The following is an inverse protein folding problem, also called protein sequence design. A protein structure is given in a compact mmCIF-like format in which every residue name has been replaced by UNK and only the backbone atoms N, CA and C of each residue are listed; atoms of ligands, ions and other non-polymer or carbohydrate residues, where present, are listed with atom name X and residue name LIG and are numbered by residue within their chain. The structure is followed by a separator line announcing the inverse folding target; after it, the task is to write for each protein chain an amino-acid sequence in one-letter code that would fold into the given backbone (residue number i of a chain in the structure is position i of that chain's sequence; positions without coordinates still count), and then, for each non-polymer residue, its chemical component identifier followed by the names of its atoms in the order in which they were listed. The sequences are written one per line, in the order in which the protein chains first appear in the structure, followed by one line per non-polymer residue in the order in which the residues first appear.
data_IF_395323117612
#
_entry.id   IF_395323117612
#
_cell.length_a   1.000
_cell.length_b   1.000
_cell.length_c   1.000
_cell.angle_alpha   90.00
_cell.angle_beta   90.00
_cell.angle_gamma   90.00
#
_symmetry.space_group_name_H-M   'P 1'
#
loop_
_entity.id
_entity.type
_entity.pdbx_description
1 polymer ?
#
# COMPACT_ATOMS: atom_id res chain seq x y z
N UNK A 1 -5.18 4.37 6.58
CA UNK A 1 -5.56 5.51 7.75
C UNK A 1 -6.78 5.20 8.12
N UNK A 2 -6.68 3.85 7.91
CA UNK A 2 -8.27 3.49 8.76
C UNK A 2 -8.46 3.49 10.53
N UNK A 3 -9.95 3.87 10.44
CA UNK A 3 -9.72 4.28 12.09
C UNK A 3 -9.02 3.61 13.53
N UNK A 4 -9.01 2.20 12.93
CA UNK A 4 -8.23 1.47 14.11
C UNK A 4 -6.60 2.01 14.27
N UNK A 5 -5.80 2.66 13.12
CA UNK A 5 -4.51 3.14 13.41
C UNK A 5 -4.51 4.44 14.43
N UNK A 6 -6.00 5.09 14.61
CA UNK A 6 -5.85 6.40 15.56
C UNK A 6 -6.78 6.08 16.53
N UNK A 7 -6.44 5.23 17.35
CA UNK A 7 -7.40 4.85 18.39
C UNK A 7 -6.60 5.62 19.50
N UNK A 8 -7.39 5.91 20.75
CA UNK A 8 -6.46 6.65 21.77
C UNK A 8 -5.47 5.84 22.57
N UNK A 9 -5.31 4.17 22.44
CA UNK A 9 -4.72 3.30 22.67
C UNK A 9 -3.45 3.68 22.00
N UNK A 10 -3.43 3.63 20.78
CA UNK A 10 -2.19 3.89 19.47
C UNK A 10 -1.93 5.03 19.56
N UNK A 11 -2.45 6.37 19.95
CA UNK A 11 -2.36 7.61 19.67
C UNK A 11 -0.97 7.46 21.36
N UNK A 12 -1.14 7.24 22.29
CA UNK A 12 -0.58 6.89 23.89
C UNK A 12 0.67 6.40 23.06
N UNK A 13 0.51 4.80 22.90
CA UNK A 13 1.88 4.37 22.59
C UNK A 13 2.55 4.91 21.76
N UNK A 14 2.16 5.43 20.79
CA UNK A 14 3.42 6.46 19.73
C UNK A 14 3.63 7.06 20.86
N UNK A 15 2.95 8.21 21.74
CA UNK A 15 3.82 9.05 22.29
C UNK A 15 4.95 8.57 22.98
N UNK A 16 4.44 7.30 23.56
CA UNK A 16 5.43 6.65 24.72
C UNK A 16 6.71 6.39 23.78
N UNK A 17 7.01 5.96 22.79
CA UNK A 17 7.66 5.54 21.86
C UNK A 17 8.02 6.46 20.70
N UNK A 18 9.22 7.08 20.99
CA UNK A 18 9.37 8.89 19.82
C UNK A 18 9.78 8.03 18.82
N UNK A 19 10.48 6.77 19.00
CA UNK A 19 11.46 6.11 17.54
C UNK A 19 10.40 5.79 16.78
N UNK A 20 9.03 6.10 16.54
CA UNK A 20 8.26 5.55 15.58
C UNK A 20 7.85 6.98 15.08
N UNK A 21 7.81 7.06 13.42
CA UNK A 21 7.52 8.28 13.08
C UNK A 21 5.92 7.50 12.15
N UNK A 22 5.12 7.77 12.11
CA UNK A 22 4.25 7.71 11.31
C UNK A 22 4.00 8.76 9.78
N UNK A 23 4.08 8.17 8.81
CA UNK A 23 3.91 8.44 7.67
C UNK A 23 2.66 8.09 6.84
N UNK A 24 1.66 8.96 6.93
CA UNK A 24 0.03 8.72 6.24
C UNK A 24 -0.23 8.87 5.09
N UNK A 25 -0.24 8.10 4.03
CA UNK A 25 -0.81 8.64 2.79
C UNK A 25 -2.47 9.49 2.38
N UNK A 26 -2.13 10.24 1.70
CA UNK A 26 -3.49 10.76 1.92
C UNK A 26 -4.91 9.62 1.45
N UNK A 27 -5.72 10.13 1.72
CA UNK A 27 -7.43 9.21 1.40
C UNK A 27 -7.58 8.78 0.44
N UNK A 28 -8.10 7.88 0.32
CA UNK A 28 -7.89 7.20 -1.05
C UNK A 28 -6.67 7.00 -2.26
N UNK A 29 -5.93 7.00 -1.50
CA UNK A 29 -3.81 6.85 -2.29
C UNK A 29 -3.58 5.74 -1.78
N UNK A 30 -4.14 4.61 -2.00
CA UNK A 30 -3.78 3.39 -1.51
C UNK A 30 -2.38 2.83 -2.83
N UNK A 31 -3.03 3.31 -3.96
CA UNK A 31 -1.56 3.32 -4.82
C UNK A 31 0.05 3.33 -4.47
N UNK A 32 -0.03 4.48 -3.21
CA UNK A 32 1.03 5.23 -2.85
C UNK A 32 1.97 4.20 -1.95
N UNK A 33 0.77 3.16 -1.12
CA UNK A 33 1.14 1.93 -0.11
C UNK A 33 2.09 1.21 -0.59
N UNK A 34 2.84 1.25 -0.09
CA UNK A 34 3.81 -0.34 -1.15
C UNK A 34 3.59 -1.41 -0.29
N UNK A 35 3.36 -1.30 0.61
CA UNK A 35 2.79 -3.17 1.20
C UNK A 35 1.24 -3.52 0.68
N UNK A 36 0.32 -2.39 0.42
CA UNK A 36 -1.08 -2.91 -0.77
C UNK A 36 -0.39 -3.29 -2.31
N UNK A 37 0.46 -2.51 -2.65
CA UNK A 37 1.15 -2.84 -4.12
C UNK A 37 1.61 -4.26 -3.78
N UNK A 38 2.22 -4.47 -2.59
CA UNK A 38 2.79 -6.09 -2.72
C UNK A 38 1.56 -7.11 -2.64
N UNK A 39 0.84 -7.00 -1.57
CA UNK A 39 -0.33 -7.87 -1.53
C UNK A 39 -0.96 -7.79 -2.84
N UNK A 40 -1.37 -7.18 -3.81
CA UNK A 40 -1.88 -6.78 -5.04
C UNK A 40 -1.33 -7.97 -5.92
N UNK A 41 0.45 -8.48 -5.64
CA UNK A 41 1.08 -8.76 -6.10
C UNK A 41 1.17 -10.46 -5.98
N UNK A 42 1.45 -10.62 -4.66
CA UNK A 42 0.76 -11.75 -3.75
C UNK A 42 -0.43 -12.55 -4.27
N UNK A 43 -1.63 -11.94 -4.47
CA UNK A 43 -2.67 -12.20 -5.07
C UNK A 43 -3.11 -12.54 -6.24
N UNK A 44 -2.07 -12.20 -7.75
CA UNK A 44 -2.01 -11.94 -9.28
C UNK A 44 -1.29 -13.41 -8.85
N UNK A 45 -0.17 -13.28 -8.37
CA UNK A 45 0.57 -14.42 -8.70
C UNK A 45 0.46 -15.72 -7.90
N UNK A 46 -0.18 -15.47 -6.82
CA UNK A 46 0.27 -17.14 -5.72
C UNK A 46 -1.50 -17.28 -5.49
N UNK A 47 -1.67 -15.87 -4.72
CA UNK A 47 -3.75 -16.55 -4.36
C UNK A 47 -4.48 -16.80 -5.56
N UNK A 48 -4.54 -16.41 -6.09
CA UNK A 48 -5.84 -16.38 -7.54
C UNK A 48 -5.12 -17.71 -8.53
N UNK A 49 -4.29 -17.91 -8.81
CA UNK A 49 -3.52 -19.21 -9.22
C UNK A 49 -3.00 -20.28 -8.80
N UNK A 50 -3.60 -20.05 -7.25
CA UNK A 50 -3.27 -21.67 -6.69
C UNK A 50 -5.08 -22.27 -5.93
N UNK A 51 -4.45 -23.38 -6.02
CA UNK A 51 -5.68 -24.55 -5.70
C UNK A 51 -5.15 -24.73 -3.84
N UNK A 52 -5.97 -24.06 -3.01
CA UNK A 52 -5.60 -24.24 -1.93
C UNK A 52 -6.49 -24.89 -0.94
N UNK A 53 -6.76 -26.29 -0.71
CA UNK A 53 -7.45 -27.31 -0.05
C UNK A 53 -7.71 -27.03 1.20
N UNK A 54 -7.27 -26.30 1.60
CA UNK A 54 -7.35 -25.60 3.55
C UNK A 54 -6.93 -24.37 3.61
N UNK A 55 -7.04 -24.01 5.08
CA UNK A 55 -6.42 -22.83 5.49
C UNK A 55 -4.66 -22.72 5.76
N UNK A 56 -4.55 -23.92 6.56
CA UNK A 56 -3.37 -24.19 6.48
C UNK A 56 -1.98 -24.52 5.06
N UNK A 57 -2.80 -25.12 4.05
CA UNK A 57 -2.31 -24.79 2.58
C UNK A 57 -1.70 -23.52 2.37
N UNK A 58 -3.25 -23.08 2.55
CA UNK A 58 -3.01 -20.78 1.82
C UNK A 58 -1.61 -20.60 2.92
N UNK A 59 -1.46 -20.41 4.03
CA UNK A 59 -0.86 -20.56 5.06
C UNK A 59 0.77 -20.62 4.40
N UNK A 60 1.11 -22.02 4.43
CA UNK A 60 2.10 -22.23 3.69
C UNK A 60 2.67 -21.52 2.51
N UNK A 61 1.95 -21.65 2.02
CA UNK A 61 1.73 -21.22 0.41
C UNK A 61 2.01 -19.24 0.36
N UNK A 62 1.52 -18.94 1.18
CA UNK A 62 1.66 -17.63 1.73
C UNK A 62 2.95 -17.40 2.78
N UNK A 63 3.77 -18.02 3.38
CA UNK A 63 5.00 -18.19 3.94
C UNK A 63 5.66 -18.48 2.91
N UNK A 64 5.62 -19.40 1.69
CA UNK A 64 6.64 -19.78 0.94
C UNK A 64 7.05 -18.41 -0.19
N UNK A 65 5.93 -17.96 -0.35
CA UNK A 65 6.23 -16.78 -0.88
C UNK A 65 6.63 -15.64 -0.75
N UNK A 66 6.11 -15.28 0.52
CA UNK A 66 7.19 -14.26 1.31
C UNK A 66 8.48 -14.72 1.58
N UNK A 67 9.24 -15.56 2.07
CA UNK A 67 10.57 -16.09 1.22
C UNK A 67 10.87 -16.23 0.50
N UNK A 68 10.42 -16.46 -0.82
CA UNK A 68 11.09 -15.84 -2.16
C UNK A 68 11.54 -15.24 -2.32
N UNK A 69 10.30 -13.73 -2.10
CA UNK A 69 10.16 -12.59 -2.47
C UNK A 69 11.22 -11.93 -2.01
N UNK A 70 11.45 -12.49 -0.77
CA UNK A 70 12.56 -11.59 0.41
C UNK A 70 13.98 -12.38 0.06
N UNK A 71 14.23 -13.29 -1.53
CA UNK A 71 15.60 -13.77 -1.69
C UNK A 71 16.29 -12.39 -2.59
N UNK A 72 15.26 -12.08 -3.29
CA UNK A 72 15.58 -11.09 -4.42
C UNK A 72 14.47 -10.12 -4.13
N UNK A 73 14.15 -9.11 -3.60
CA UNK A 73 13.59 -8.34 -3.12
C UNK A 73 13.27 -7.11 -4.56
N UNK A 74 12.12 -7.29 -5.18
CA UNK A 74 11.84 -6.49 -6.46
C UNK A 74 11.51 -4.50 -5.71
N UNK A 75 11.76 -3.28 -5.26
CA UNK A 75 11.41 -2.88 -4.45
C UNK A 75 10.70 -2.09 -5.73
N UNK A 76 9.60 -1.37 -5.55
CA UNK A 76 8.65 -0.59 -6.63
C UNK A 76 9.48 1.07 -6.56
N UNK A 77 9.81 1.19 -8.10
CA UNK A 77 10.07 1.91 -8.98
C UNK A 77 9.19 2.85 -8.92
N UNK A 78 9.03 4.00 -8.53
CA UNK A 78 8.25 5.39 -8.97
C UNK A 78 9.12 5.84 -10.25
N UNK A 79 8.09 6.00 -11.49
CA UNK A 79 8.83 6.22 -12.58
C UNK A 79 8.75 8.07 -12.69
N UNK A 80 7.57 8.40 -12.32
CA UNK A 80 7.02 9.81 -11.94
C UNK A 80 7.52 10.26 -10.57
N UNK A 81 8.09 11.52 -11.06
CA UNK A 81 8.54 12.83 -9.99
C UNK A 81 7.23 13.07 -9.03
N UNK A 82 7.60 13.45 -8.02
CA UNK A 82 6.09 14.35 -7.27
C UNK A 82 5.89 15.74 -7.89
N UNK A 83 6.61 16.42 -8.51
CA UNK A 83 7.14 17.43 -9.24
C UNK A 83 5.79 17.18 -10.78
N UNK A 84 6.17 16.23 -11.42
CA UNK A 84 5.31 15.66 -12.77
C UNK A 84 3.94 14.77 -12.16
N UNK A 85 3.85 14.51 -11.03
CA UNK A 85 2.07 13.75 -10.61
C UNK A 85 1.95 15.54 -9.75
N UNK A 86 2.21 16.05 -9.06
CA UNK A 86 1.63 17.79 -9.13
C UNK A 86 1.05 18.32 -10.34
N UNK A 87 2.19 18.41 -11.19
CA UNK A 87 1.57 19.33 -12.17
C UNK A 87 0.41 18.53 -13.29
N UNK A 88 0.23 17.16 -13.04
CA UNK A 88 -0.60 16.45 -13.94
C UNK A 88 -2.27 16.61 -12.91
N UNK A 89 -1.65 16.85 -11.56
CA UNK A 89 -3.08 16.69 -10.82
C UNK A 89 -3.73 18.76 -11.16
N UNK A 90 -2.71 19.49 -11.03
CA UNK A 90 -3.45 20.83 -11.40
C UNK A 90 -3.80 20.85 -12.80
N UNK A 91 -3.22 20.38 -13.80
CA UNK A 91 -3.69 20.22 -15.02
C UNK A 91 -5.41 19.24 -14.85
N UNK A 92 -5.64 18.34 -14.31
CA UNK A 92 -6.65 17.84 -14.18
C UNK A 92 -7.73 18.69 -13.52
N UNK A 93 -7.49 19.41 -12.46
CA UNK A 93 -8.15 20.26 -11.51
C UNK A 93 -8.63 21.19 -12.09
N UNK A 94 -7.95 22.03 -13.08
CA UNK A 94 -7.90 23.20 -13.87
C UNK A 94 -9.50 22.47 -14.49
N UNK A 95 -9.01 21.24 -15.78
CA UNK A 95 -10.12 20.61 -16.76
C UNK A 95 -11.40 20.68 -15.96
N UNK A 96 -11.39 20.39 -14.99
CA UNK A 96 -12.74 19.99 -13.96
C UNK A 96 -13.87 20.73 -13.49
N UNK A 97 -12.81 22.57 -13.74
CA UNK A 97 -13.18 23.69 -13.09
C UNK A 97 -13.89 24.57 -14.55
N UNK A 98 -13.06 23.92 -15.18
CA UNK A 98 -13.35 24.67 -16.62
C UNK A 98 -14.62 23.48 -17.29
N UNK A 99 -15.09 22.35 -16.71
CA UNK A 99 -16.10 21.77 -17.46
C UNK A 99 -17.47 21.59 -16.89
N UNK A 100 -17.39 23.32 -16.89
CA UNK A 100 -19.05 23.25 -16.26
C UNK A 100 -20.06 22.87 -16.93
N UNK A 101 -21.15 22.19 -15.68
CA UNK A 101 -22.56 22.51 -15.48
C UNK A 101 -22.48 23.63 -15.13
#
# INVERSE_FOLDING_TARGET
NYATHKTPAIQRWLAEHPRFHMHFTPTYSSWLNQVERWFGLLTERQIRRGVHKNVQALERDIRAWIKLWNEDPRPFAWVKTADEILERLAGYLQRIKDSRH
#
